data_IF_442542187363
#
_entry.id   IF_442542187363
#
_cell.length_a   1.000
_cell.length_b   1.000
_cell.length_c   1.000
_cell.angle_alpha   90.00
_cell.angle_beta   90.00
_cell.angle_gamma   90.00
#
_symmetry.space_group_name_H-M   'P 1'
#
loop_
_entity.id
_entity.type
_entity.pdbx_description
1 polymer ?
#
# COMPACT_ATOMS: atom_id res chain seq x y z
N UNK A 1 -47.71 -66.37 44.46
CA UNK A 1 -46.63 -66.26 43.29
C UNK A 1 -46.84 -65.63 42.40
N UNK A 2 -46.29 -64.43 41.77
CA UNK A 2 -46.60 -63.61 40.74
C UNK A 2 -46.78 -62.01 40.43
N UNK A 3 -46.67 -61.58 41.22
CA UNK A 3 -46.73 -59.91 41.51
C UNK A 3 -45.76 -59.37 41.24
N UNK A 4 -44.71 -59.82 42.29
CA UNK A 4 -43.28 -58.95 42.12
C UNK A 4 -42.63 -59.19 40.88
N UNK A 5 -42.63 -59.69 40.13
CA UNK A 5 -41.38 -59.68 38.59
C UNK A 5 -42.10 -58.38 37.48
N UNK A 6 -43.03 -57.78 37.69
CA UNK A 6 -43.86 -57.04 36.42
C UNK A 6 -43.76 -55.57 36.70
N UNK A 7 -43.53 -55.40 37.89
CA UNK A 7 -42.83 -54.00 38.91
C UNK A 7 -41.75 -53.62 38.45
N UNK A 8 -40.84 -54.76 38.34
CA UNK A 8 -39.12 -54.55 38.16
C UNK A 8 -38.67 -54.04 36.76
N UNK A 9 -39.78 -54.40 35.69
CA UNK A 9 -39.53 -54.39 34.44
C UNK A 9 -39.81 -52.75 33.97
N UNK A 10 -41.16 -52.04 34.84
CA UNK A 10 -41.08 -51.08 34.50
C UNK A 10 -40.64 -50.22 34.88
N UNK A 11 -39.71 -50.02 36.03
CA UNK A 11 -39.13 -49.26 36.62
C UNK A 11 -37.65 -48.69 35.83
N UNK A 12 -37.09 -50.36 35.37
CA UNK A 12 -35.84 -50.16 34.49
C UNK A 12 -35.89 -49.54 33.43
N UNK A 13 -37.27 -49.30 32.15
CA UNK A 13 -37.30 -48.89 31.48
C UNK A 13 -37.78 -47.18 31.68
N UNK A 14 -38.26 -46.63 32.52
CA UNK A 14 -38.20 -45.42 32.45
C UNK A 14 -36.75 -44.26 32.84
N UNK A 15 -35.98 -45.12 33.47
CA UNK A 15 -34.76 -44.94 34.30
C UNK A 15 -34.32 -44.71 33.04
N UNK A 16 -33.78 -45.48 31.80
CA UNK A 16 -33.22 -45.60 31.00
C UNK A 16 -33.22 -44.59 29.90
N UNK A 17 -35.12 -43.96 29.58
CA UNK A 17 -35.25 -42.82 28.75
C UNK A 17 -35.15 -41.47 29.84
N UNK A 18 -35.22 -41.68 30.87
CA UNK A 18 -34.63 -40.28 31.64
C UNK A 18 -33.05 -39.76 31.48
N UNK A 19 -31.93 -40.93 31.32
CA UNK A 19 -30.48 -40.80 31.37
C UNK A 19 -30.17 -40.39 30.00
N UNK A 20 -30.74 -40.98 28.50
CA UNK A 20 -30.66 -40.50 27.30
C UNK A 20 -31.28 -39.18 26.93
N UNK A 21 -32.22 -37.97 27.87
CA UNK A 21 -33.25 -37.19 27.72
C UNK A 21 -31.70 -36.38 28.30
N UNK A 22 -31.06 -36.50 29.27
CA UNK A 22 -29.92 -35.68 29.51
C UNK A 22 -29.05 -35.47 29.12
N UNK A 23 -28.07 -36.35 28.27
CA UNK A 23 -26.94 -36.22 27.60
C UNK A 23 -27.74 -35.51 25.82
N UNK A 24 -29.00 -35.46 25.53
CA UNK A 24 -28.82 -34.86 24.31
C UNK A 24 -29.12 -33.40 24.83
N UNK A 25 -29.53 -33.05 26.40
CA UNK A 25 -29.20 -31.19 26.68
C UNK A 25 -27.86 -30.87 26.75
N UNK A 26 -26.94 -32.13 26.55
CA UNK A 26 -25.37 -31.44 27.55
C UNK A 26 -24.36 -31.18 25.83
N UNK A 27 -25.17 -31.56 24.44
CA UNK A 27 -24.54 -31.37 23.18
C UNK A 27 -25.07 -30.16 22.09
N UNK A 28 -25.94 -29.38 22.68
CA UNK A 28 -26.45 -28.16 22.66
C UNK A 28 -24.86 -27.38 22.99
N UNK A 29 -23.75 -27.34 23.33
CA UNK A 29 -22.51 -26.67 23.41
C UNK A 29 -22.83 -25.43 22.87
N UNK A 30 -22.77 -24.34 23.46
CA UNK A 30 -22.94 -23.09 23.14
C UNK A 30 -21.41 -23.33 22.40
N UNK A 31 -21.58 -22.76 21.27
CA UNK A 31 -20.54 -22.35 19.88
C UNK A 31 -20.52 -20.78 21.23
N UNK A 32 -19.78 -20.53 21.94
CA UNK A 32 -18.72 -19.50 22.47
C UNK A 32 -18.17 -18.57 21.46
N UNK A 33 -18.64 -18.07 20.40
CA UNK A 33 -17.84 -17.02 19.50
C UNK A 33 -16.78 -16.80 20.72
N UNK A 34 -15.14 -16.84 20.93
CA UNK A 34 -14.67 -16.47 21.04
C UNK A 34 -14.35 -14.96 20.58
N UNK A 35 -14.89 -13.70 21.28
CA UNK A 35 -14.39 -12.63 21.59
C UNK A 35 -13.31 -12.54 21.05
N UNK A 36 -12.67 -12.20 19.56
CA UNK A 36 -11.68 -11.49 19.61
C UNK A 36 -11.31 -10.13 20.24
N UNK A 37 -10.24 -10.36 20.58
CA UNK A 37 -9.63 -9.60 21.60
C UNK A 37 -9.82 -7.87 20.73
N UNK A 38 -10.03 -7.03 21.18
CA UNK A 38 -10.00 -5.75 20.60
C UNK A 38 -8.22 -5.43 20.01
N UNK A 39 -7.38 -5.33 19.37
CA UNK A 39 -6.52 -4.72 18.35
C UNK A 39 -6.24 -3.44 17.87
N UNK A 40 -5.38 -2.72 17.63
CA UNK A 40 -5.05 -1.48 17.47
C UNK A 40 -3.93 -1.60 16.60
N UNK A 41 -3.91 -1.41 15.13
CA UNK A 41 -3.13 -1.70 14.10
C UNK A 41 -2.23 -0.43 13.70
N UNK A 42 -1.02 -0.12 13.94
CA UNK A 42 -0.22 1.20 13.48
C UNK A 42 0.38 0.53 12.15
N UNK A 43 -0.46 1.59 10.74
CA UNK A 43 0.01 1.63 9.79
C UNK A 43 1.19 2.57 9.31
N UNK A 44 2.19 1.97 8.53
CA UNK A 44 3.13 2.99 7.68
C UNK A 44 3.01 3.10 6.39
N UNK A 45 2.33 4.12 5.53
CA UNK A 45 2.00 4.16 4.63
C UNK A 45 2.62 4.79 3.26
N UNK A 46 2.91 4.60 2.25
CA UNK A 46 3.50 5.41 1.41
C UNK A 46 2.55 6.43 0.92
N UNK A 47 2.35 7.95 0.92
CA UNK A 47 1.48 8.85 0.59
C UNK A 47 0.57 8.83 -0.35
N UNK A 48 0.94 8.28 -1.91
CA UNK A 48 -0.33 8.13 -2.58
C UNK A 48 -1.20 6.84 -2.43
N UNK A 49 -0.86 6.24 -1.28
CA UNK A 49 -2.06 5.07 -0.56
C UNK A 49 -2.72 5.91 0.46
N UNK A 50 -2.74 7.53 0.51
CA UNK A 50 -3.76 7.95 1.91
C UNK A 50 -5.33 7.46 1.84
N UNK A 51 -5.77 8.23 0.53
CA UNK A 51 -7.38 8.18 0.67
C UNK A 51 -7.91 6.86 0.16
N UNK A 52 -7.08 5.70 -0.39
CA UNK A 52 -7.36 4.51 -0.70
C UNK A 52 -7.52 3.80 0.60
N UNK A 53 -6.24 4.16 1.78
CA UNK A 53 -6.32 2.93 2.83
C UNK A 53 -7.00 3.88 3.75
N UNK A 54 -7.25 4.97 3.53
CA UNK A 54 -8.62 5.16 4.93
C UNK A 54 -10.00 4.70 4.34
N UNK A 55 -10.18 4.73 3.31
CA UNK A 55 -11.49 3.46 2.66
C UNK A 55 -11.28 1.98 3.01
N UNK A 56 -10.19 1.64 2.59
CA UNK A 56 -9.85 -0.15 2.73
C UNK A 56 -9.98 -0.16 4.18
N UNK A 57 -9.05 0.75 5.13
CA UNK A 57 -9.15 0.54 6.90
C UNK A 57 -10.87 0.30 6.96
N UNK A 58 -11.65 1.12 6.61
CA UNK A 58 -12.89 1.29 6.70
C UNK A 58 -13.85 0.29 6.50
N UNK A 59 -13.92 -0.52 5.23
CA UNK A 59 -14.24 -1.38 4.89
C UNK A 59 -13.43 -2.45 5.43
N UNK A 60 -12.92 -3.13 6.08
CA UNK A 60 -12.09 -4.13 6.90
C UNK A 60 -12.60 -4.12 8.03
N UNK A 61 -13.19 -2.87 8.64
CA UNK A 61 -13.89 -2.77 9.72
C UNK A 61 -15.59 -3.59 9.58
N UNK A 62 -16.10 -2.82 8.56
CA UNK A 62 -17.86 -2.90 8.05
C UNK A 62 -17.34 -4.53 7.33
N UNK A 63 -16.59 -4.81 7.26
CA UNK A 63 -16.40 -6.65 7.16
C UNK A 63 -16.59 -7.87 7.86
N UNK A 64 -16.86 -7.57 8.99
CA UNK A 64 -16.40 -7.97 9.95
C UNK A 64 -15.42 -7.92 11.23
N UNK A 65 -14.41 -7.31 11.00
CA UNK A 65 -13.58 -7.14 11.68
C UNK A 65 -13.29 -6.36 12.95
N UNK A 66 -14.46 -5.95 13.12
CA UNK A 66 -14.81 -4.54 14.17
C UNK A 66 -14.19 -5.15 15.52
N UNK A 67 -13.53 -5.92 15.89
CA UNK A 67 -12.47 -5.99 16.91
C UNK A 67 -11.04 -5.54 17.05
N UNK A 68 -11.14 -4.78 15.42
CA UNK A 68 -9.70 -4.17 15.37
C UNK A 68 -10.04 -2.37 14.77
N UNK A 69 -9.35 -1.94 15.27
CA UNK A 69 -9.17 -0.59 15.02
C UNK A 69 -7.46 -0.14 14.54
N UNK A 70 -7.21 0.77 13.87
CA UNK A 70 -6.16 1.54 13.13
C UNK A 70 -5.93 3.09 13.98
N UNK A 71 -4.63 3.18 14.32
CA UNK A 71 -4.01 4.50 14.87
C UNK A 71 -3.95 5.16 13.53
N UNK A 72 -3.46 6.35 13.75
CA UNK A 72 -3.35 7.76 12.88
C UNK A 72 -2.11 7.18 11.84
N UNK A 73 -2.74 6.39 10.59
CA UNK A 73 -1.93 6.46 9.42
C UNK A 73 -0.73 7.14 9.31
N UNK A 74 0.27 6.65 9.20
CA UNK A 74 0.93 7.52 8.82
C UNK A 74 1.64 7.70 7.69
N UNK A 75 1.38 8.35 6.72
CA UNK A 75 1.46 8.76 5.04
C UNK A 75 2.69 9.32 4.87
N UNK A 76 3.68 9.35 4.32
CA UNK A 76 4.75 9.96 4.04
C UNK A 76 6.09 9.34 2.91
N UNK A 77 6.86 9.84 2.54
CA UNK A 77 7.71 9.00 1.33
C UNK A 77 8.16 8.18 2.13
N UNK A 78 8.38 6.88 1.40
CA UNK A 78 8.80 5.54 1.84
C UNK A 78 10.35 5.61 2.39
N UNK A 79 11.12 6.66 1.66
CA UNK A 79 12.05 6.99 2.35
C UNK A 79 11.90 7.63 3.76
N UNK A 80 11.32 8.39 4.16
CA UNK A 80 10.96 8.78 5.47
C UNK A 80 10.60 8.18 6.63
N UNK A 81 9.31 6.89 6.16
CA UNK A 81 9.01 6.07 6.48
C UNK A 81 10.21 5.16 7.15
N UNK A 82 10.85 4.44 6.28
CA UNK A 82 12.17 3.76 7.27
C UNK A 82 13.03 4.38 8.14
N UNK A 83 12.98 5.78 7.68
CA UNK A 83 13.64 6.95 8.75
C UNK A 83 12.77 6.75 9.53
N UNK A 84 11.54 6.94 10.18
CA UNK A 84 10.67 6.81 11.27
C UNK A 84 11.20 5.39 11.93
N UNK A 85 11.22 4.25 11.41
CA UNK A 85 11.40 3.21 11.83
C UNK A 85 12.84 2.98 12.50
N UNK A 86 13.38 3.52 11.49
CA UNK A 86 15.17 3.69 12.25
C UNK A 86 15.05 4.35 13.45
N UNK A 87 14.64 5.25 13.23
CA UNK A 87 14.60 6.31 14.65
C UNK A 87 13.39 5.71 15.78
N UNK A 88 13.16 4.03 15.85
CA UNK A 88 12.49 3.46 16.91
C UNK A 88 11.21 3.88 16.73
N UNK A 89 10.34 4.64 16.01
CA UNK A 89 8.82 4.94 15.63
C UNK A 89 8.33 3.44 15.43
N UNK A 90 7.55 3.14 16.24
CA UNK A 90 6.25 1.74 16.04
C UNK A 90 5.19 1.70 14.93
N UNK A 91 5.29 0.54 14.27
CA UNK A 91 4.73 0.69 13.15
C UNK A 91 4.29 -1.21 13.58
N UNK A 92 3.11 -1.80 13.08
CA UNK A 92 2.73 -2.93 12.80
C UNK A 92 3.32 -3.85 11.24
N UNK A 93 2.89 -2.71 10.49
CA UNK A 93 2.50 -2.84 9.33
C UNK A 93 3.69 -1.60 7.88
N UNK A 94 4.57 -1.45 7.29
CA UNK A 94 5.12 -0.90 6.17
C UNK A 94 4.21 -1.39 4.98
N UNK A 95 4.15 -0.28 4.31
CA UNK A 95 3.62 -0.09 2.75
C UNK A 95 4.69 0.84 2.34
N UNK A 96 4.92 0.29 1.08
CA UNK A 96 6.02 1.60 0.22
C UNK A 96 5.35 1.34 -1.03
N UNK A 97 6.39 2.38 -1.74
CA UNK A 97 5.66 2.84 -2.71
C UNK A 97 6.81 2.10 -4.09
N UNK A 98 8.08 1.56 -3.26
CA UNK A 98 8.79 0.96 -4.27
C UNK A 98 9.86 -0.18 -3.43
N UNK A 99 10.00 -1.75 -4.65
CA UNK A 99 10.80 -2.64 -4.15
C UNK A 99 12.07 -2.30 -3.56
N UNK A 100 12.61 -0.92 -4.33
CA UNK A 100 14.13 -0.42 -3.71
C UNK A 100 13.67 0.29 -1.62
N UNK A 101 12.44 1.36 -1.91
CA UNK A 101 12.54 1.29 -0.36
C UNK A 101 12.62 0.31 0.22
N UNK A 102 11.24 -0.88 0.06
CA UNK A 102 11.14 -2.17 0.40
C UNK A 102 12.61 -3.34 1.32
N UNK A 103 13.79 -3.04 0.13
CA UNK A 103 14.75 -3.83 0.06
C UNK A 103 15.76 -2.62 1.05
N UNK A 104 15.53 -1.60 1.37
CA UNK A 104 16.47 -0.62 2.08
C UNK A 104 15.71 -1.67 3.75
N UNK A 105 14.07 -1.08 3.93
CA UNK A 105 13.95 -1.64 5.18
C UNK A 105 13.86 -3.34 5.62
N UNK A 106 14.49 -4.12 4.47
CA UNK A 106 14.34 -5.46 4.87
C UNK A 106 16.36 -5.61 5.74
N UNK A 107 17.07 -4.92 4.47
CA UNK A 107 18.27 -4.62 4.93
C UNK A 107 18.97 -3.94 5.74
N UNK A 108 18.11 -3.21 6.58
CA UNK A 108 17.88 -2.43 7.68
C UNK A 108 17.43 -2.82 9.14
N UNK A 109 16.68 -4.30 8.75
CA UNK A 109 15.80 -5.51 9.95
C UNK A 109 14.84 -4.42 10.12
N UNK A 110 14.29 -3.66 9.69
CA UNK A 110 12.64 -2.75 10.24
C UNK A 110 11.78 -3.91 9.53
N UNK A 111 11.72 -4.32 8.65
CA UNK A 111 10.63 -5.58 8.28
C UNK A 111 11.39 -6.85 8.69
N UNK A 112 10.19 -7.80 9.21
CA UNK A 112 9.90 -9.39 8.43
C UNK A 112 10.38 -9.74 7.24
N UNK A 113 10.99 -9.66 6.19
CA UNK A 113 11.03 -10.40 4.78
C UNK A 113 10.88 -11.80 4.92
N UNK A 114 10.02 -12.16 4.64
CA UNK A 114 9.32 -13.64 5.36
C UNK A 114 7.67 -13.16 5.10
N UNK A 115 7.41 -12.41 5.54
CA UNK A 115 5.80 -11.56 4.85
C UNK A 115 6.08 -10.76 4.00
N UNK A 116 7.09 -10.29 3.44
CA UNK A 116 7.12 -9.10 2.29
C UNK A 116 6.20 -9.59 1.29
N UNK A 117 5.34 -9.16 0.47
CA UNK A 117 4.83 -9.37 -0.54
C UNK A 117 4.15 -7.90 -1.49
N UNK A 118 3.84 -7.99 -2.86
CA UNK A 118 3.76 -7.07 -3.76
C UNK A 118 2.43 -6.93 -3.16
N UNK A 119 1.92 -6.04 -3.49
CA UNK A 119 0.33 -5.34 -3.36
C UNK A 119 0.03 -5.09 -4.62
N UNK A 120 0.28 -3.75 -5.05
CA UNK A 120 -0.44 -2.96 -5.73
C UNK A 120 0.95 -2.66 -6.77
N UNK A 121 0.14 -2.00 -8.43
CA UNK A 121 0.81 -1.86 -9.53
C UNK A 121 0.33 -0.24 -9.58
N UNK A 122 1.25 0.59 -10.48
CA UNK A 122 1.05 1.86 -10.42
C UNK A 122 1.50 1.70 -12.14
N UNK A 123 0.74 2.92 -12.84
CA UNK A 123 1.94 3.71 -13.65
C UNK A 123 2.39 5.32 -13.51
N UNK A 124 3.65 5.45 -14.21
CA UNK A 124 3.93 6.95 -14.06
C UNK A 124 3.80 7.93 -15.23
N UNK A 125 3.07 8.85 -14.62
CA UNK A 125 2.41 9.58 -15.54
C UNK A 125 2.96 11.06 -15.26
N UNK A 126 3.16 11.88 -16.95
CA UNK A 126 3.06 13.42 -16.92
C UNK A 126 1.91 14.21 -16.43
N UNK A 127 1.49 15.09 -15.77
CA UNK A 127 0.46 15.76 -15.67
C UNK A 127 0.06 17.42 -15.52
N UNK A 128 -0.74 17.91 -15.90
CA UNK A 128 -0.62 19.06 -15.87
C UNK A 128 -2.03 19.57 -15.02
N UNK A 129 -1.88 20.93 -15.13
CA UNK A 129 -3.15 21.76 -14.53
C UNK A 129 -4.56 21.35 -15.41
N UNK A 130 -5.40 20.74 -14.86
CA UNK A 130 -6.84 20.38 -15.57
C UNK A 130 -7.15 22.16 -16.54
N UNK A 131 -7.81 21.39 -17.67
CA UNK A 131 -7.67 22.54 -18.66
C UNK A 131 -6.56 23.34 -19.01
N UNK A 132 -5.12 22.72 -18.89
CA UNK A 132 -4.31 23.21 -19.42
C UNK A 132 -4.34 23.22 -21.31
N UNK A 133 -4.87 22.26 -21.70
CA UNK A 133 -4.76 22.15 -23.20
C UNK A 133 -3.27 21.43 -23.72
N UNK A 134 -2.49 20.68 -23.08
CA UNK A 134 -1.72 20.09 -23.01
C UNK A 134 -2.21 18.49 -23.37
N UNK A 135 -1.74 17.90 -24.29
CA UNK A 135 -1.31 16.06 -24.56
C UNK A 135 -1.15 15.81 -25.36
N UNK A 136 -0.83 13.90 -24.86
CA UNK A 136 0.04 13.42 -25.39
C UNK A 136 1.36 13.85 -25.27
N UNK A 137 2.03 14.54 -24.88
CA UNK A 137 3.26 14.68 -24.25
C UNK A 137 4.26 13.88 -23.70
N UNK A 138 5.55 13.63 -24.18
CA UNK A 138 6.38 12.53 -24.45
C UNK A 138 7.52 13.01 -23.38
N UNK A 139 8.17 12.06 -23.88
CA UNK A 139 9.57 12.52 -22.96
C UNK A 139 10.56 13.36 -23.95
N UNK A 140 10.33 13.10 -24.89
CA UNK A 140 11.29 14.27 -26.19
C UNK A 140 10.78 15.29 -26.21
N UNK A 141 9.29 15.22 -25.76
CA UNK A 141 8.89 16.84 -25.65
C UNK A 141 9.38 17.38 -24.62
N UNK A 142 9.68 16.98 -23.05
CA UNK A 142 10.78 17.37 -22.27
C UNK A 142 12.04 17.57 -22.30
N UNK A 143 12.39 16.94 -22.95
CA UNK A 143 13.97 16.93 -23.84
C UNK A 143 14.42 18.37 -24.66
N UNK A 144 13.07 18.26 -24.95
CA UNK A 144 13.14 19.87 -25.88
C UNK A 144 13.37 21.05 -25.09
N UNK A 145 13.19 20.99 -23.59
CA UNK A 145 13.53 22.24 -23.01
C UNK A 145 12.17 22.93 -22.82
N UNK A 146 11.06 22.85 -23.46
CA UNK A 146 9.61 23.77 -23.76
C UNK A 146 9.26 23.56 -22.52
N UNK A 147 9.24 22.72 -21.64
CA UNK A 147 8.16 22.59 -20.48
C UNK A 147 9.07 22.93 -19.06
N UNK A 148 8.63 23.50 -17.80
CA UNK A 148 9.35 23.47 -16.43
C UNK A 148 8.59 22.39 -16.02
N UNK A 149 9.02 21.59 -15.54
CA UNK A 149 8.73 20.33 -14.59
C UNK A 149 8.70 20.26 -12.89
N UNK A 150 8.35 19.65 -12.50
CA UNK A 150 8.44 19.40 -10.81
C UNK A 150 8.23 17.54 -10.87
N UNK A 151 9.32 17.14 -10.14
CA UNK A 151 9.64 15.34 -9.84
C UNK A 151 9.96 15.36 -8.51
N UNK A 152 9.75 14.51 -7.90
CA UNK A 152 10.32 13.96 -6.43
C UNK A 152 11.63 14.05 -5.73
N UNK A 153 11.96 14.39 -5.21
CA UNK A 153 13.37 14.30 -4.56
C UNK A 153 13.93 12.91 -4.70
N UNK A 154 15.28 12.34 -3.92
CA UNK A 154 16.00 11.51 -3.68
C UNK A 154 15.04 10.48 -3.01
N UNK A 155 14.18 10.56 -2.01
CA UNK A 155 13.07 10.33 -0.71
C UNK A 155 12.06 9.81 -1.27
N UNK A 156 11.55 10.26 -2.36
CA UNK A 156 10.45 9.85 -3.07
C UNK A 156 10.39 9.11 -4.57
N UNK A 157 9.89 7.81 -3.85
CA UNK A 157 10.21 6.85 -4.87
C UNK A 157 9.48 7.00 -6.64
N UNK A 158 8.39 7.96 -6.53
CA UNK A 158 7.84 8.57 -7.95
C UNK A 158 9.19 9.41 -8.90
N UNK A 159 9.94 10.24 -7.36
CA UNK A 159 11.13 10.98 -8.33
C UNK A 159 12.33 9.84 -8.70
N UNK A 160 12.42 8.86 -7.83
CA UNK A 160 13.60 8.47 -8.30
C UNK A 160 13.07 7.58 -10.03
N UNK A 161 11.77 7.15 -10.23
CA UNK A 161 11.45 6.28 -11.33
C UNK A 161 11.26 7.81 -12.52
N UNK A 162 11.03 8.93 -12.06
CA UNK A 162 11.04 10.09 -13.33
C UNK A 162 12.19 10.13 -13.58
N UNK A 163 13.46 10.29 -12.57
CA UNK A 163 14.83 10.53 -13.00
C UNK A 163 15.03 9.63 -13.70
N UNK A 164 15.08 7.48 -13.31
CA UNK A 164 15.13 6.87 -14.21
C UNK A 164 14.54 6.95 -15.93
N UNK A 165 13.36 7.55 -15.70
CA UNK A 165 12.88 7.92 -17.11
C UNK A 165 13.47 8.94 -18.16
N UNK A 166 13.75 9.83 -17.58
CA UNK A 166 14.99 11.08 -17.90
C UNK A 166 16.27 10.94 -18.09
N UNK A 167 16.44 9.84 -17.70
CA UNK A 167 18.09 9.37 -17.93
C UNK A 167 17.82 8.72 -19.52
N UNK A 168 17.32 8.45 -19.78
CA UNK A 168 16.67 7.56 -21.27
C UNK A 168 17.14 8.97 -22.74
N UNK A 169 16.32 9.79 -22.26
CA UNK A 169 16.65 11.10 -23.17
C UNK A 169 17.89 12.30 -22.58
N UNK A 170 18.62 12.17 -21.99
CA UNK A 170 19.72 12.83 -21.41
C UNK A 170 19.48 13.95 -20.56
N UNK A 171 18.25 13.76 -19.53
CA UNK A 171 17.80 14.74 -18.61
C UNK A 171 18.16 14.40 -17.50
N UNK A 172 18.34 13.00 -16.98
CA UNK A 172 19.54 12.94 -15.57
C UNK A 172 21.00 12.59 -16.10
N UNK A 173 21.61 12.82 -15.31
CA UNK A 173 22.86 11.94 -15.39
C UNK A 173 23.05 11.44 -14.21
N UNK A 174 22.72 10.18 -13.73
CA UNK A 174 23.11 9.38 -12.80
C UNK A 174 25.08 9.15 -12.51
N UNK A 175 24.73 8.92 -10.63
CA UNK A 175 26.28 9.19 -10.18
C UNK A 175 26.37 7.92 -9.67
N UNK A 176 28.02 7.93 -9.25
CA UNK A 176 27.93 6.91 -7.73
C UNK A 176 28.13 5.55 -9.01
N UNK A 177 27.55 4.63 -8.66
CA UNK A 177 27.33 2.67 -8.69
C UNK A 177 26.40 3.08 -10.43
N UNK A 178 25.30 4.30 -10.38
CA UNK A 178 24.86 4.20 -11.40
C UNK A 178 25.56 5.00 -12.55
N UNK A 179 26.99 5.86 -12.31
CA UNK A 179 27.43 6.62 -13.39
C UNK A 179 27.16 5.46 -14.79
N UNK A 180 27.13 6.15 -15.83
CA UNK A 180 27.21 5.71 -17.36
C UNK A 180 25.82 4.62 -17.83
N UNK A 181 25.03 4.62 -16.46
CA UNK A 181 23.97 3.55 -16.72
C UNK A 181 22.36 4.28 -17.22
N UNK A 182 21.30 3.91 -17.92
CA UNK A 182 20.36 4.61 -17.85
C UNK A 182 19.19 4.09 -17.54
N UNK A 183 17.84 4.58 -17.88
CA UNK A 183 16.53 3.65 -17.57
C UNK A 183 16.25 3.12 -16.39
N UNK A 184 15.57 1.84 -16.29
CA UNK A 184 16.00 0.80 -15.50
C UNK A 184 16.95 0.02 -14.51
N UNK A 185 18.15 0.29 -14.97
CA UNK A 185 19.34 0.05 -14.68
C UNK A 185 20.17 0.94 -13.37
N UNK A 186 19.50 1.99 -13.01
CA UNK A 186 19.68 3.05 -12.47
C UNK A 186 18.54 2.62 -11.22
N UNK A 187 18.99 3.59 -10.13
CA UNK A 187 18.24 4.17 -8.44
C UNK A 187 17.17 4.95 -8.97
N UNK A 188 18.08 6.03 -9.71
CA UNK A 188 16.97 7.60 -9.74
C UNK A 188 17.51 8.04 -8.82
N UNK A 189 18.55 8.04 -7.82
CA UNK A 189 19.15 8.58 -7.27
C UNK A 189 20.41 9.06 -6.93
N UNK A 190 20.92 10.59 -6.14
CA UNK A 190 22.10 10.51 -6.34
C UNK A 190 22.81 11.21 -7.58
N UNK A 191 22.37 11.25 -8.83
CA UNK A 191 22.49 11.80 -10.12
C UNK A 191 22.30 13.54 -9.73
N UNK A 192 22.06 14.05 -11.04
CA UNK A 192 22.14 15.76 -11.19
C UNK A 192 21.49 15.92 -12.57
N UNK A 193 20.20 16.43 -12.76
CA UNK A 193 19.27 17.21 -13.82
C UNK A 193 20.41 17.52 -14.70
N UNK A 194 20.06 17.63 -15.91
CA UNK A 194 20.41 18.49 -16.97
C UNK A 194 20.30 20.23 -17.05
N UNK A 195 21.20 21.13 -16.56
CA UNK A 195 20.99 22.68 -16.70
C UNK A 195 19.94 23.26 -17.66
N UNK A 196 19.52 22.40 -19.07
CA UNK A 196 18.86 23.22 -20.17
C UNK A 196 17.39 22.66 -19.26
N UNK A 197 17.27 21.45 -18.17
CA UNK A 197 15.72 21.48 -17.73
C UNK A 197 15.09 22.40 -16.80
N UNK A 198 14.30 23.45 -17.01
CA UNK A 198 13.90 23.44 -15.34
C UNK A 198 13.05 23.06 -14.58
N UNK A 199 13.57 22.44 -13.81
CA UNK A 199 13.56 21.18 -12.75
C UNK A 199 13.10 21.67 -11.27
N UNK A 200 12.02 21.86 -10.71
CA UNK A 200 11.84 21.76 -9.19
C UNK A 200 11.64 20.89 -8.91
N UNK A 201 12.16 20.19 -7.34
CA UNK A 201 12.37 18.73 -6.45
C UNK A 201 11.19 19.19 -5.15
N UNK A 202 10.73 18.35 -4.81
CA UNK A 202 9.65 18.29 -3.77
C UNK A 202 9.69 16.68 -3.01
N UNK A 203 9.68 17.10 -1.59
CA UNK A 203 9.80 15.82 -0.54
C UNK A 203 8.70 15.01 -1.10
N UNK A 204 7.56 15.25 -1.21
CA UNK A 204 6.05 13.80 -1.13
C UNK A 204 5.61 14.53 -3.02
N UNK A 205 5.24 13.40 -3.05
CA UNK A 205 4.50 13.46 -4.56
C UNK A 205 3.23 13.96 -4.41
N UNK A 206 2.78 14.18 -3.22
CA UNK A 206 1.49 15.29 -3.38
C UNK A 206 1.82 16.63 -2.99
N UNK A 207 2.84 16.94 -2.78
CA UNK A 207 3.68 18.57 -3.57
C UNK A 207 3.67 18.29 -4.19
N UNK A 208 4.61 17.54 -5.30
CA UNK A 208 4.68 17.38 -6.65
C UNK A 208 3.28 17.85 -7.27
N UNK A 209 2.51 17.19 -7.00
CA UNK A 209 1.22 17.14 -7.92
C UNK A 209 0.70 18.52 -7.60
N UNK A 210 0.83 19.48 -6.38
CA UNK A 210 0.27 20.67 -6.34
C UNK A 210 0.73 21.50 -7.11
N UNK A 211 1.98 21.61 -7.31
CA UNK A 211 3.09 22.64 -8.21
C UNK A 211 2.66 22.34 -9.57
N UNK A 212 2.08 21.38 -10.29
CA UNK A 212 1.15 21.37 -11.67
C UNK A 212 -0.32 21.84 -11.35
N UNK A 213 -1.25 21.57 -10.31
CA UNK A 213 -2.42 21.94 -9.74
C UNK A 213 -2.74 23.62 -9.81
N UNK A 214 -1.42 24.26 -9.30
CA UNK A 214 -1.41 25.48 -8.87
C UNK A 214 -1.26 25.85 -10.01
N UNK A 215 -0.14 25.60 -11.31
CA UNK A 215 0.74 26.19 -12.29
C UNK A 215 2.03 27.11 -12.09
N UNK A 216 2.31 26.21 -11.04
CA UNK A 216 3.93 26.93 -10.77
C UNK A 216 4.96 26.13 -11.89
N UNK A 217 4.26 24.84 -12.45
CA UNK A 217 4.81 24.08 -13.33
C UNK A 217 4.20 23.98 -14.58
N UNK A 218 4.78 23.56 -15.94
CA UNK A 218 3.55 23.26 -17.38
C UNK A 218 3.56 21.54 -16.57
N UNK A 219 4.68 20.57 -16.02
CA UNK A 219 4.24 19.30 -15.91
C UNK A 219 4.57 18.88 -14.71
N UNK A 220 4.35 17.80 -13.81
CA UNK A 220 4.46 17.19 -12.89
C UNK A 220 4.50 15.68 -13.26
N UNK A 221 5.40 14.70 -12.36
CA UNK A 221 5.46 13.29 -12.52
C UNK A 221 5.31 13.17 -11.27
N UNK A 222 4.00 12.36 -11.75
CA UNK A 222 3.26 11.28 -10.50
C UNK A 222 2.89 10.53 -10.55
N UNK A 223 2.21 9.66 -9.76
CA UNK A 223 1.24 8.21 -10.10
C UNK A 223 0.15 8.30 -10.66
N UNK A 224 -0.61 7.34 -11.79
CA UNK A 224 -2.13 7.87 -11.94
C UNK A 224 -3.01 7.80 -10.69
N UNK A 225 -2.29 7.10 -9.89
CA UNK A 225 -3.42 7.62 -8.32
C UNK A 225 -3.21 8.33 -7.82
N UNK A 226 -2.36 9.65 -8.33
CA UNK A 226 -2.31 10.71 -7.83
C UNK A 226 -3.40 11.29 -7.98
N UNK A 227 -3.66 11.40 -9.35
CA UNK A 227 -4.38 12.13 -9.95
C UNK A 227 -6.26 12.05 -9.72
N UNK A 228 -6.31 10.95 -9.26
CA UNK A 228 -7.76 10.19 -8.84
C UNK A 228 -7.77 10.80 -6.88
N UNK A 229 -6.93 11.07 -6.27
CA UNK A 229 -6.39 11.71 -5.08
C UNK A 229 -7.11 13.41 -5.34
N UNK A 230 -6.23 13.70 -5.85
CA UNK A 230 -6.51 15.19 -5.72
C UNK A 230 -6.94 15.90 -6.36
N UNK A 231 -7.22 15.72 -7.72
CA UNK A 231 -7.85 16.27 -8.85
C UNK A 231 -7.18 17.39 -9.35
N UNK A 232 -7.95 18.10 -10.09
CA UNK A 232 -7.53 19.63 -10.30
C UNK A 232 -6.30 19.59 -11.18
N UNK A 233 -5.79 18.31 -11.50
CA UNK A 233 -4.79 17.81 -12.83
C UNK A 233 -5.37 16.80 -13.70
N UNK A 234 -5.06 17.13 -14.81
CA UNK A 234 -5.22 16.17 -15.95
C UNK A 234 -4.03 15.17 -16.51
N UNK A 235 -3.95 13.76 -16.81
CA UNK A 235 -2.95 13.47 -17.52
C UNK A 235 -2.58 13.68 -18.32
N UNK A 236 -1.47 14.49 -19.08
CA UNK A 236 -1.42 14.93 -19.94
C UNK A 236 -0.47 14.10 -21.38
N UNK A 237 0.33 12.76 -20.63
CA UNK A 237 1.10 11.96 -21.23
C UNK A 237 1.58 10.70 -19.82
N UNK A 238 1.69 9.20 -20.23
CA UNK A 238 1.99 8.50 -19.83
C UNK A 238 3.62 8.43 -19.89
N UNK A 239 3.97 7.62 -18.89
CA UNK A 239 5.56 7.74 -18.78
C UNK A 239 5.82 6.39 -19.52
N UNK A 240 6.71 6.09 -20.65
CA UNK A 240 6.96 4.50 -21.08
C UNK A 240 7.58 3.74 -19.99
N UNK A 241 6.57 2.72 -19.67
CA UNK A 241 7.15 1.58 -18.61
C UNK A 241 8.12 0.66 -19.28
N UNK A 242 9.10 0.94 -20.46
CA UNK A 242 10.03 0.35 -20.66
C UNK A 242 11.66 1.12 -19.82
N UNK A 243 11.45 2.80 -19.27
CA UNK A 243 11.97 3.55 -19.29
C UNK A 243 12.24 3.73 -17.72
N UNK A 244 11.46 3.07 -17.13
CA UNK A 244 11.87 2.93 -15.46
C UNK A 244 11.56 1.41 -14.83
N UNK A 245 11.87 1.03 -13.81
CA UNK A 245 11.52 -0.27 -13.25
C UNK A 245 10.43 -0.31 -12.89
N UNK A 246 9.51 -1.39 -12.96
CA UNK A 246 8.11 -1.54 -12.88
C UNK A 246 8.04 -0.76 -10.87
N UNK A 247 6.80 -0.36 -10.91
CA UNK A 247 5.92 0.74 -10.15
C UNK A 247 5.28 -0.54 -9.42
N UNK A 248 6.37 -1.16 -8.22
CA UNK A 248 4.98 -2.06 -7.16
C UNK A 248 5.44 -1.41 -5.91
N UNK A 249 4.58 -1.89 -5.17
CA UNK A 249 3.70 -1.43 -3.99
C UNK A 249 3.83 -2.50 -3.13
N UNK A 250 5.15 -2.95 -2.35
CA UNK A 250 5.23 -4.16 -1.26
C UNK A 250 5.14 -3.54 0.00
N UNK A 251 3.71 -4.74 0.54
CA UNK A 251 4.06 -4.65 1.86
C UNK A 251 4.80 -5.12 2.61
N UNK A 252 5.16 -5.46 4.43
CA UNK A 252 5.60 -6.13 5.18
C UNK A 252 5.23 -5.89 6.62
N UNK A 253 5.10 -6.42 7.42
CA UNK A 253 4.96 -6.95 8.99
C UNK A 253 6.44 -5.98 9.62
N UNK A 254 6.11 -5.41 10.13
CA UNK A 254 7.60 -4.94 10.67
C UNK A 254 8.25 -5.71 11.75
N UNK A 255 9.64 -5.58 11.91
CA UNK A 255 10.13 -6.21 13.18
C UNK A 255 9.30 -6.26 14.97
N UNK A 256 9.41 -4.89 15.08
CA UNK A 256 8.57 -4.63 16.27
C UNK A 256 6.99 -4.75 16.37
N UNK A 257 6.21 -5.36 15.18
CA UNK A 257 5.31 -5.97 15.03
C UNK A 257 4.52 -6.46 16.47
N UNK A 258 3.69 -6.26 17.53
CA UNK A 258 2.86 -6.75 18.54
C UNK A 258 1.90 -7.43 17.60
N UNK A 259 0.98 -7.35 17.10
CA UNK A 259 -0.31 -7.79 16.48
C UNK A 259 0.07 -8.57 15.45
N UNK A 260 0.75 -9.31 15.10
CA UNK A 260 1.28 -10.20 14.44
C UNK A 260 0.11 -11.21 12.92
N UNK A 261 -0.44 -11.60 14.06
CA UNK A 261 -2.02 -12.36 13.13
C UNK A 261 -2.90 -11.58 13.02
N UNK A 262 -3.00 -9.92 13.78
CA UNK A 262 -4.12 -9.37 13.19
C UNK A 262 -3.55 -8.47 12.21
N UNK A 263 -2.45 -8.24 11.82
CA UNK A 263 -1.62 -7.54 10.67
C UNK A 263 -1.77 -8.52 9.88
N UNK A 264 -1.35 -9.89 9.64
CA UNK A 264 -1.23 -10.86 8.55
C UNK A 264 -3.06 -10.83 7.87
N UNK A 265 -4.02 -11.14 9.29
CA UNK A 265 -5.45 -10.93 8.58
C UNK A 265 -6.09 -9.57 7.83
N UNK A 266 -5.12 -9.01 8.13
CA UNK A 266 -5.27 -7.33 7.67
C UNK A 266 -4.37 -7.42 6.21
N UNK A 267 -3.70 -7.53 5.94
CA UNK A 267 -2.91 -7.83 4.96
C UNK A 267 -3.62 -8.76 3.75
N UNK A 268 -3.66 -9.86 4.17
CA UNK A 268 -4.38 -10.97 3.68
C UNK A 268 -5.76 -10.55 2.91
N UNK A 269 -6.50 -10.30 3.54
CA UNK A 269 -7.98 -9.13 3.46
C UNK A 269 -7.87 -8.08 1.87
N UNK A 270 -6.67 -7.41 2.63
CA UNK A 270 -6.36 -5.91 1.61
C UNK A 270 -5.68 -7.04 0.32
N UNK A 271 -5.06 -8.06 0.27
CA UNK A 271 -4.96 -8.79 -0.97
C UNK A 271 -5.99 -9.12 -1.64
N UNK A 272 -6.47 -10.53 -1.07
CA UNK A 272 -7.64 -11.02 -1.65
C UNK A 272 -9.38 -10.83 -1.32
N UNK A 273 -9.81 -9.73 -0.56
CA UNK A 273 -11.00 -9.66 -0.75
C UNK A 273 -11.78 -8.46 -1.53
N UNK A 274 -12.54 -9.06 -2.39
CA UNK A 274 -12.84 -8.06 -3.41
C UNK A 274 -13.15 -6.81 -3.72
N UNK A 275 -13.74 -6.47 -1.77
CA UNK A 275 -13.99 -5.00 -1.42
C UNK A 275 -12.87 -4.70 -1.44
N UNK A 276 -11.68 -4.86 -1.42
CA UNK A 276 -10.09 -4.56 -1.40
C UNK A 276 -10.03 -4.13 -2.53
N UNK A 277 -9.89 -5.05 -3.95
CA UNK A 277 -9.46 -5.03 -4.46
C UNK A 277 -10.48 -3.77 -5.57
N UNK A 278 -11.34 -3.35 -5.58
CA UNK A 278 -12.35 -2.47 -5.99
C UNK A 278 -12.01 -1.58 -5.37
N UNK A 279 -11.86 -1.03 -3.94
CA UNK A 279 -10.99 0.20 -3.48
C UNK A 279 -9.68 0.28 -4.49
N UNK A 280 -9.27 -0.46 -4.19
CA UNK A 280 -7.79 -0.42 -5.04
C UNK A 280 -7.59 0.68 -6.34
N UNK A 281 -8.55 -0.51 -7.16
CA UNK A 281 -8.98 0.08 -8.59
C UNK A 281 -9.32 1.07 -8.82
N UNK A 282 -10.53 1.76 -7.83
CA UNK A 282 -11.23 2.76 -7.68
C UNK A 282 -10.61 3.96 -7.63
N UNK A 283 -9.08 3.90 -6.87
CA UNK A 283 -8.04 5.03 -6.64
C UNK A 283 -7.03 4.76 -7.31
N UNK A 284 -7.33 4.25 -8.90
CA UNK A 284 -6.09 3.87 -9.93
C UNK A 284 -4.51 2.94 -9.65
N UNK A 285 -5.27 2.03 -8.83
CA UNK A 285 -4.00 1.03 -8.57
C UNK A 285 -4.09 -0.08 -9.47
N UNK A 286 -3.35 -0.89 -9.90
CA UNK A 286 -3.29 -2.33 -10.63
C UNK A 286 -2.98 -3.61 -9.39
N UNK A 287 -3.42 -4.34 -9.79
CA UNK A 287 -3.28 -5.07 -8.71
C UNK A 287 -2.00 -6.18 -9.31
N UNK A 288 -0.96 -6.03 -8.39
CA UNK A 288 0.17 -6.89 -8.36
C UNK A 288 -0.19 -8.37 -9.02
#
# INVERSE_FOLDING_TARGET
>A
MTATSRAKKIFAAFAAFTCCALVAIALTGCQQEQKKEDVQLQVFAANSLSKAMEEVQQAYIEDGHSNVSFADTQYKASGELNEMLGAGSYADLLISASKGSMDTAVKEGYVDEGTRTDMFKNDLVMVAKEGSGLSNVTLDDIASGKYSICVGDDSVPAGNYAAQALSTVGLYTPAGDDAGKTGKDISGKGGTYSSALKVVTDTSVGNVCKHAQSGDVDIAFVYTSDVYRFGGVEIVGTVPGNTHKNIVYPGAITKDCKNVDATKEFLDWCLNSDKAKEIWQKWGFGLA
#
